data_IF_432132785533
#
_entry.id   IF_432132785533
#
_cell.length_a   1.000
_cell.length_b   1.000
_cell.length_c   1.000
_cell.angle_alpha   90.00
_cell.angle_beta   90.00
_cell.angle_gamma   90.00
#
_symmetry.space_group_name_H-M   'P 1'
#
loop_
_entity.id
_entity.type
_entity.pdbx_description
1 polymer ?
#
# COMPACT_ATOMS: atom_id res chain seq x y z
N UNK A 1 15.20 19.37 -3.05
CA UNK A 1 15.04 18.51 -1.82
C UNK A 1 15.25 17.34 -2.30
N UNK A 2 15.53 16.16 -2.42
CA UNK A 2 15.18 14.62 -2.84
C UNK A 2 14.97 14.28 -1.57
N UNK A 3 12.83 13.96 -2.05
CA UNK A 3 12.74 12.99 -0.53
C UNK A 3 13.33 11.59 -0.78
N UNK A 4 13.41 11.03 0.23
CA UNK A 4 13.83 9.62 0.99
C UNK A 4 12.97 9.12 -0.19
N UNK A 5 13.48 7.37 -0.21
CA UNK A 5 13.39 6.35 -0.89
C UNK A 5 12.50 5.70 0.34
N UNK A 6 12.44 5.23 1.32
CA UNK A 6 11.45 5.08 2.32
C UNK A 6 9.98 5.94 2.24
N UNK A 7 10.66 7.47 2.25
CA UNK A 7 9.40 8.45 2.16
C UNK A 7 8.14 8.12 0.84
N UNK A 8 8.91 7.93 -0.62
CA UNK A 8 8.22 7.84 -1.47
C UNK A 8 7.68 6.93 -1.44
N UNK A 9 8.00 5.33 -0.64
CA UNK A 9 7.39 4.35 -0.53
C UNK A 9 6.54 4.19 0.35
N UNK A 10 6.25 4.86 1.68
CA UNK A 10 5.39 5.43 2.51
C UNK A 10 4.31 6.46 1.49
N UNK A 11 3.88 7.06 0.55
CA UNK A 11 3.32 7.92 0.25
C UNK A 11 2.68 7.03 -0.50
N UNK A 12 3.06 5.95 -1.33
CA UNK A 12 2.74 5.40 -2.29
C UNK A 12 1.66 4.38 -1.43
N UNK A 13 1.81 3.84 -0.26
CA UNK A 13 1.53 2.45 0.95
C UNK A 13 0.20 3.55 1.04
N UNK A 14 0.40 4.81 1.62
CA UNK A 14 -0.92 5.52 1.70
C UNK A 14 -1.34 5.70 0.34
N UNK A 15 -1.68 6.01 -0.33
CA UNK A 15 -2.03 6.05 -1.63
C UNK A 15 -2.82 4.98 -2.29
N UNK A 16 -2.33 3.94 -1.97
CA UNK A 16 -2.77 2.30 -2.43
C UNK A 16 -3.54 2.16 -1.00
N UNK A 17 -3.29 2.54 -0.15
CA UNK A 17 -4.04 2.64 0.78
C UNK A 17 -6.16 3.26 1.12
N UNK A 18 -5.90 4.36 0.33
CA UNK A 18 -6.46 5.58 0.27
C UNK A 18 -7.53 4.50 -1.23
N UNK A 19 -6.98 4.15 -2.08
CA UNK A 19 -7.71 3.35 -3.53
C UNK A 19 -8.22 2.44 -2.62
N UNK A 20 -7.98 1.36 -1.99
CA UNK A 20 -8.50 0.30 -1.34
C UNK A 20 -9.64 0.90 -0.75
N UNK A 21 -9.74 1.69 0.39
CA UNK A 21 -11.24 2.45 0.79
C UNK A 21 -12.10 2.65 -0.33
N UNK A 22 -11.41 3.50 -1.38
CA UNK A 22 -12.73 3.72 -2.28
C UNK A 22 -13.35 2.18 -2.97
N UNK A 23 -12.36 1.52 -3.29
CA UNK A 23 -12.71 0.53 -3.87
C UNK A 23 -13.95 -0.74 -2.88
N UNK A 24 -13.68 -0.42 -1.45
CA UNK A 24 -14.56 -1.06 -0.94
C UNK A 24 -15.74 -0.28 -0.75
N UNK A 25 -15.81 0.73 -0.78
CA UNK A 25 -17.36 1.29 -0.84
C UNK A 25 -17.21 1.50 -2.58
N UNK A 26 -16.86 1.53 -3.25
CA UNK A 26 -17.47 1.02 -5.14
C UNK A 26 -18.29 -0.35 -4.79
N UNK A 27 -17.45 -1.41 -4.62
CA UNK A 27 -17.68 -2.66 -3.95
C UNK A 27 -19.36 -2.89 -3.24
N UNK A 28 -19.49 -2.13 -2.53
CA UNK A 28 -20.73 -2.07 -1.69
C UNK A 28 -22.01 -1.44 -2.61
N UNK A 29 -21.47 -0.60 -3.35
CA UNK A 29 -22.83 -0.35 -4.32
C UNK A 29 -22.61 -0.85 -5.68
N UNK A 30 -22.07 -1.95 -5.87
CA UNK A 30 -21.51 -2.87 -7.23
C UNK A 30 -23.25 -4.04 -6.99
N UNK A 31 -23.32 -4.04 -8.42
CA UNK A 31 -23.74 -5.64 -8.92
C UNK A 31 -22.60 -6.93 -8.71
N UNK A 32 -24.04 -7.92 -8.69
CA UNK A 32 -23.13 -9.15 -8.36
C UNK A 32 -21.97 -9.33 -9.01
N UNK A 33 -21.63 -9.35 -10.49
CA UNK A 33 -20.16 -9.46 -11.85
C UNK A 33 -19.57 -8.54 -10.71
N UNK A 34 -19.99 -7.32 -11.04
CA UNK A 34 -18.97 -5.62 -10.62
C UNK A 34 -18.01 -6.01 -9.24
N UNK A 35 -19.10 -6.54 -7.88
CA UNK A 35 -18.47 -6.83 -7.27
C UNK A 35 -17.35 -7.98 -7.01
N UNK A 36 -17.16 -8.76 -7.63
CA UNK A 36 -16.18 -9.86 -8.18
C UNK A 36 -15.02 -9.46 -8.57
N UNK A 37 -14.95 -8.32 -9.98
CA UNK A 37 -14.24 -7.44 -9.93
C UNK A 37 -13.16 -6.28 -8.88
N UNK A 38 -14.02 -5.87 -8.45
CA UNK A 38 -13.54 -5.05 -7.47
C UNK A 38 -13.18 -5.95 -6.60
N UNK A 39 -13.53 -6.76 -6.13
CA UNK A 39 -12.71 -7.95 -4.82
C UNK A 39 -11.35 -8.15 -5.34
N UNK A 40 -11.43 -8.37 -6.83
CA UNK A 40 -10.09 -9.25 -7.37
C UNK A 40 -9.11 -7.54 -7.11
N UNK A 41 -9.33 -6.43 -7.73
CA UNK A 41 -8.96 -5.44 -7.66
C UNK A 41 -8.40 -5.11 -5.91
N UNK A 42 -9.31 -5.25 -4.94
CA UNK A 42 -8.65 -5.10 -3.95
C UNK A 42 -7.52 -5.78 -3.23
N UNK A 43 -8.01 -6.86 -3.95
CA UNK A 43 -6.77 -8.08 -3.36
C UNK A 43 -5.55 -7.39 -3.83
N UNK A 44 -5.54 -6.91 -4.99
CA UNK A 44 -3.98 -7.00 -5.82
C UNK A 44 -3.74 -5.58 -4.79
N UNK A 45 -4.39 -4.15 -4.79
CA UNK A 45 -3.86 -3.23 -3.79
C UNK A 45 -3.47 -3.76 -2.50
N UNK A 46 -4.06 -4.47 -1.96
CA UNK A 46 -3.77 -5.15 -0.60
C UNK A 46 -2.24 -5.95 -0.42
N UNK A 47 -1.72 -6.33 -1.86
CA UNK A 47 -0.73 -7.17 -1.79
C UNK A 47 0.14 -6.25 -2.13
N UNK A 48 0.02 -4.97 -3.02
CA UNK A 48 1.07 -4.13 -3.25
C UNK A 48 1.38 -3.35 -1.92
N UNK A 49 0.08 -3.28 -1.22
CA UNK A 49 0.79 -2.07 0.45
C UNK A 49 1.22 -3.36 0.78
N UNK A 50 1.22 -4.75 1.11
CA UNK A 50 1.74 -5.40 2.11
C UNK A 50 3.29 -5.26 1.89
N UNK A 51 3.81 -5.28 0.62
CA UNK A 51 4.73 -5.69 -0.62
C UNK A 51 5.96 -3.99 0.21
N UNK A 52 5.11 -3.06 0.38
CA UNK A 52 5.22 -1.80 0.62
C UNK A 52 5.90 -1.56 2.20
N UNK A 53 4.87 -1.96 2.96
CA UNK A 53 5.35 -1.67 4.22
C UNK A 53 6.20 -3.01 4.94
N UNK A 54 6.45 -4.37 4.24
CA UNK A 54 7.71 -4.80 4.15
C UNK A 54 8.78 -4.00 3.57
N UNK A 55 8.99 -3.60 2.58
CA UNK A 55 10.18 -3.24 2.45
C UNK A 55 10.38 -2.09 2.96
N UNK A 56 9.47 -1.34 3.32
CA UNK A 56 9.87 -0.06 4.76
C UNK A 56 10.91 -0.39 5.96
N UNK A 57 9.64 -1.66 6.43
CA UNK A 57 9.84 -2.10 7.70
C UNK A 57 11.65 -2.52 7.27
N UNK A 58 12.13 -2.93 6.00
CA UNK A 58 13.20 -3.58 5.95
C UNK A 58 14.12 -2.55 6.03
N UNK A 59 14.10 -0.97 5.68
CA UNK A 59 14.60 -0.35 4.98
C UNK A 59 14.89 0.40 6.57
N UNK A 60 14.21 0.44 7.29
CA UNK A 60 13.87 0.51 9.33
C UNK A 60 14.89 0.15 9.60
N UNK A 61 14.71 -1.18 9.21
CA UNK A 61 15.63 -1.89 10.12
C UNK A 61 17.32 -1.87 9.31
N UNK A 62 17.65 -1.82 8.21
CA UNK A 62 19.03 -1.48 8.00
C UNK A 62 19.32 -0.44 8.35
N UNK A 63 18.40 0.47 8.49
CA UNK A 63 19.00 1.81 8.65
C UNK A 63 19.67 2.12 10.05
N UNK A 64 18.91 1.45 11.32
CA UNK A 64 18.99 1.03 12.94
C UNK A 64 20.15 0.24 13.11
N UNK A 65 20.27 -0.72 12.20
CA UNK A 65 21.72 -1.59 12.34
C UNK A 65 23.10 -0.94 11.85
N UNK A 66 22.49 -0.40 10.94
CA UNK A 66 23.83 0.22 10.34
C UNK A 66 24.21 1.56 11.05
N UNK A 67 23.98 2.01 12.02
CA UNK A 67 24.65 2.81 12.82
C UNK A 67 24.94 4.07 12.99
N UNK A 68 24.12 5.23 13.14
CA UNK A 68 24.79 6.50 12.77
C UNK A 68 24.89 7.15 14.56
N UNK A 69 25.86 7.22 15.05
CA UNK A 69 25.52 8.06 16.48
C UNK A 69 26.03 9.52 16.13
#
# INVERSE_FOLDING_TARGET
MTVSETQRLTWQRDVLGEAKRMLVKLRSDADHGKAIEINNIIAQVDYAVLISEEIIQRNEHARKNSGTV
#
